data_IF_107333578730
#
_entry.id   IF_107333578730
#
_cell.length_a   1.000
_cell.length_b   1.000
_cell.length_c   1.000
_cell.angle_alpha   90.00
_cell.angle_beta   90.00
_cell.angle_gamma   90.00
#
_symmetry.space_group_name_H-M   'P 1'
#
loop_
_entity.id
_entity.type
_entity.pdbx_description
1 polymer ?
#
# COMPACT_ATOMS: atom_id res chain seq x y z
N UNK A 1 3.36 16.86 -3.37
CA UNK A 1 2.07 16.66 -2.64
C UNK A 1 1.20 16.31 -3.47
N UNK A 2 1.16 16.67 -5.16
CA UNK A 2 0.15 16.00 -5.54
C UNK A 2 -0.23 14.82 -6.01
N UNK A 3 0.85 13.96 -6.17
CA UNK A 3 0.97 12.57 -6.07
C UNK A 3 0.90 12.02 -4.90
N UNK A 4 0.94 12.22 -4.15
CA UNK A 4 0.25 11.43 -2.44
C UNK A 4 -1.04 11.91 -2.52
N UNK A 5 -1.81 13.27 -3.08
CA UNK A 5 -3.44 12.92 -2.77
C UNK A 5 -3.91 12.55 -3.91
N UNK A 6 -3.23 11.64 -4.52
CA UNK A 6 -4.01 10.97 -5.96
C UNK A 6 -3.65 9.23 -5.41
N UNK A 7 -3.21 9.20 -4.54
CA UNK A 7 -2.96 7.54 -3.84
C UNK A 7 -4.32 6.98 -3.97
N UNK A 8 -5.55 8.07 -3.34
CA UNK A 8 -6.88 7.24 -3.76
C UNK A 8 -6.90 6.73 -4.88
N UNK A 9 -6.75 7.62 -5.94
CA UNK A 9 -7.18 7.48 -6.95
C UNK A 9 -6.13 6.61 -8.09
N UNK A 10 -4.94 6.18 -7.56
CA UNK A 10 -3.53 5.43 -8.45
C UNK A 10 -3.75 4.78 -9.41
N UNK A 11 -5.11 3.93 -9.83
CA UNK A 11 -5.20 3.41 -10.75
C UNK A 11 -5.33 3.97 -11.82
N UNK A 12 -6.34 5.26 -11.58
CA UNK A 12 -6.38 6.25 -13.09
C UNK A 12 -5.79 7.38 -13.29
N UNK A 13 -5.25 7.61 -11.95
CA UNK A 13 -4.00 8.98 -12.00
C UNK A 13 -2.54 8.68 -13.26
N UNK A 14 -2.45 9.49 -13.62
CA UNK A 14 -1.33 9.44 -15.02
C UNK A 14 0.02 9.60 -13.87
N UNK A 15 -0.32 9.69 -13.22
CA UNK A 15 0.82 10.39 -11.69
C UNK A 15 2.10 8.76 -11.56
N UNK A 16 1.21 7.57 -11.86
CA UNK A 16 1.87 6.53 -11.11
C UNK A 16 1.83 5.49 -12.39
N UNK A 17 3.14 5.28 -12.47
CA UNK A 17 3.74 3.80 -13.32
C UNK A 17 2.86 2.53 -13.23
N UNK A 18 3.22 1.48 -14.04
CA UNK A 18 2.59 0.10 -13.39
C UNK A 18 3.26 -0.75 -12.86
N UNK A 19 4.79 0.24 -11.96
CA UNK A 19 5.17 -0.67 -11.11
C UNK A 19 4.84 -0.30 -10.06
N UNK A 20 4.50 0.72 -9.30
CA UNK A 20 3.63 1.63 -8.72
C UNK A 20 2.05 1.23 -8.65
N UNK A 21 1.27 1.13 -8.94
CA UNK A 21 -0.01 0.64 -9.72
C UNK A 21 0.42 -0.72 -8.62
N UNK A 22 0.79 -1.85 -9.40
CA UNK A 22 0.75 -2.54 -8.70
C UNK A 22 1.68 -3.09 -7.43
N UNK A 23 2.31 -2.12 -6.94
CA UNK A 23 2.39 -2.20 -5.60
C UNK A 23 1.93 -1.30 -4.61
N UNK A 24 0.42 -0.58 -4.89
CA UNK A 24 -0.75 0.21 -4.14
C UNK A 24 -1.58 -0.99 -4.42
N UNK A 25 -1.61 -1.71 -5.47
CA UNK A 25 -2.84 -2.70 -5.29
C UNK A 25 -2.35 -4.22 -4.50
N UNK A 26 -1.08 -4.52 -4.17
CA UNK A 26 -0.73 -5.23 -3.25
C UNK A 26 -0.89 -5.02 -1.80
N UNK A 27 -0.67 -3.76 -1.68
CA UNK A 27 -0.92 -3.19 -0.26
C UNK A 27 -2.25 -2.71 0.05
N UNK A 28 -2.98 -2.64 -1.03
CA UNK A 28 -4.35 -2.33 -0.41
C UNK A 28 -5.24 -3.87 -0.71
N UNK A 29 -4.42 -5.06 -1.26
CA UNK A 29 -5.49 -6.33 -0.95
C UNK A 29 -4.70 -7.00 0.30
N UNK A 30 -3.84 -6.64 0.93
CA UNK A 30 -3.25 -7.12 2.10
C UNK A 30 -3.98 -6.33 3.06
N UNK A 31 -4.44 -5.05 3.21
CA UNK A 31 -5.18 -4.03 4.27
C UNK A 31 -6.56 -4.61 4.47
N UNK A 32 -7.20 -4.20 2.99
CA UNK A 32 -8.49 -4.68 3.27
C UNK A 32 -9.48 -5.72 3.59
N UNK A 33 -10.10 -6.35 4.58
CA UNK A 33 -10.56 -7.12 5.49
C UNK A 33 -11.53 -8.40 4.48
N UNK A 34 -11.12 -9.49 4.03
CA UNK A 34 -11.85 -10.22 3.01
C UNK A 34 -11.22 -10.31 1.70
N UNK A 35 -10.46 -9.29 1.31
CA UNK A 35 -9.41 -9.58 0.05
C UNK A 35 -8.60 -10.48 -0.10
N UNK A 36 -8.17 -10.96 -0.85
CA UNK A 36 -6.44 -11.50 -1.59
C UNK A 36 -5.93 -11.27 -2.19
N UNK A 37 -4.46 -11.10 -1.88
CA UNK A 37 -3.77 -11.23 -3.13
C UNK A 37 -3.73 -12.61 -3.95
N UNK A 38 -4.19 -12.79 -4.78
CA UNK A 38 -4.06 -13.83 -6.01
C UNK A 38 -3.16 -13.94 -6.24
N UNK A 39 -3.16 -15.29 -7.25
CA UNK A 39 -1.98 -15.62 -8.40
C UNK A 39 -2.04 -15.06 -9.17
N UNK A 40 -3.00 -13.81 -9.97
CA UNK A 40 -2.71 -12.95 -10.55
C UNK A 40 -1.72 -12.01 -10.48
N UNK A 41 -2.67 -11.28 -9.29
CA UNK A 41 -1.84 -10.09 -8.80
C UNK A 41 -0.37 -10.35 -8.45
N UNK A 42 0.00 -11.77 -8.06
CA UNK A 42 1.27 -11.67 -7.61
C UNK A 42 2.25 -11.81 -8.67
N UNK A 43 1.53 -12.70 -9.52
CA UNK A 43 2.13 -12.83 -11.09
C UNK A 43 2.92 -11.78 -11.60
N UNK A 44 2.20 -10.52 -11.54
CA UNK A 44 1.83 -8.82 -11.61
C UNK A 44 3.18 -8.65 -10.98
N UNK A 45 2.87 -8.73 -9.98
CA UNK A 45 4.37 -8.18 -8.67
C UNK A 45 5.49 -8.37 -9.24
N UNK A 46 6.08 -10.27 -9.18
CA UNK A 46 7.00 -10.60 -9.73
C UNK A 46 7.36 -10.24 -11.20
N UNK A 47 6.57 -9.52 -12.28
CA UNK A 47 7.41 -8.58 -13.23
C UNK A 47 7.47 -7.88 -13.13
N UNK A 48 7.71 -6.86 -12.09
CA UNK A 48 8.27 -5.33 -12.12
C UNK A 48 9.25 -5.24 -10.45
N UNK A 49 9.23 -6.46 -9.54
CA UNK A 49 9.74 -6.49 -8.22
C UNK A 49 10.64 -7.83 -8.18
N UNK A 50 11.43 -7.63 -7.94
CA UNK A 50 12.73 -9.28 -7.59
C UNK A 50 12.03 -10.17 -6.31
N UNK A 51 12.23 -11.19 -6.59
CA UNK A 51 11.57 -11.96 -4.69
C UNK A 51 12.16 -10.71 -3.79
N UNK A 52 13.74 -10.53 -4.02
CA UNK A 52 13.77 -9.77 -2.35
C UNK A 52 12.94 -8.45 -2.32
N UNK A 53 12.61 -7.83 -3.21
CA UNK A 53 11.99 -6.21 -3.45
C UNK A 53 10.58 -6.73 -3.06
N UNK A 54 9.52 -7.80 -3.57
CA UNK A 54 8.59 -8.53 -3.50
C UNK A 54 8.60 -8.73 -1.46
N UNK A 55 9.60 -9.11 -0.83
CA UNK A 55 9.27 -9.67 0.32
C UNK A 55 9.18 -8.40 1.01
N UNK A 56 10.09 -7.37 0.77
CA UNK A 56 10.26 -5.73 1.13
C UNK A 56 9.45 -5.18 1.20
N UNK A 57 8.42 -5.29 -0.15
CA UNK A 57 7.22 -4.62 -0.08
C UNK A 57 6.08 -5.31 0.73
N UNK A 58 6.04 -6.91 0.67
CA UNK A 58 5.15 -7.15 1.28
C UNK A 58 5.13 -6.87 3.05
N UNK A 59 6.74 -6.84 3.36
CA UNK A 59 6.69 -6.53 5.13
C UNK A 59 6.46 -5.33 5.49
N UNK A 60 6.81 -3.98 4.31
CA UNK A 60 6.09 -2.87 4.19
C UNK A 60 4.90 -2.47 4.37
N UNK A 61 3.87 -3.21 3.66
CA UNK A 61 2.67 -3.12 4.03
C UNK A 61 1.96 -3.82 5.35
N UNK A 62 2.86 -5.03 5.46
CA UNK A 62 2.37 -5.42 6.85
C UNK A 62 2.70 -4.59 7.90
N UNK A 63 3.54 -3.74 7.81
CA UNK A 63 4.34 -3.26 9.15
C UNK A 63 3.29 -1.75 9.07
N UNK A 64 2.80 -1.11 8.05
CA UNK A 64 1.50 -0.22 8.23
C UNK A 64 0.75 -0.59 9.08
N UNK A 65 0.40 -1.66 8.38
CA UNK A 65 -1.06 -2.86 9.06
C UNK A 65 -1.10 -2.74 10.15
N UNK A 66 0.18 -3.22 11.04
CA UNK A 66 0.16 -3.47 12.51
C UNK A 66 -0.10 -2.20 13.27
N UNK A 67 0.75 -1.32 12.29
CA UNK A 67 1.03 -0.07 13.09
C UNK A 67 -0.68 0.82 13.46
N UNK A 68 -1.35 0.52 12.03
CA UNK A 68 -2.95 0.83 11.96
C UNK A 68 -3.66 0.04 13.30
N UNK A 69 -3.36 -0.90 13.52
CA UNK A 69 -4.25 -1.61 14.59
C UNK A 69 -3.33 -1.21 15.98
N UNK A 70 -2.55 -1.13 15.97
CA UNK A 70 -1.72 -0.48 17.20
C UNK A 70 -1.35 0.22 17.90
N UNK A 71 -1.17 1.08 17.10
CA UNK A 71 -2.14 2.86 17.15
C UNK A 71 -3.57 3.37 17.42
N UNK A 72 -3.90 2.95 16.95
CA UNK A 72 -5.82 2.84 16.98
C UNK A 72 -5.90 2.41 18.64
N UNK A 73 -5.64 1.14 19.21
CA UNK A 73 -5.91 0.26 19.84
C UNK A 73 -5.12 1.38 21.42
N UNK A 74 -4.08 1.60 21.07
CA UNK A 74 -3.74 2.57 21.85
C UNK A 74 -4.30 4.09 22.09
N UNK A 75 -5.04 4.52 21.29
CA UNK A 75 -5.35 5.87 21.57
C UNK A 75 -3.71 7.14 20.88
N UNK A 76 -3.29 6.38 20.03
CA UNK A 76 -1.70 7.55 19.41
C UNK A 76 -2.50 7.81 18.41
N UNK A 77 -2.77 9.52 18.36
CA UNK A 77 -3.48 10.28 17.71
C UNK A 77 -2.77 10.92 16.74
N UNK A 78 -2.76 11.28 15.46
CA UNK A 78 -2.13 12.27 14.77
C UNK A 78 -1.74 13.70 15.48
N UNK A 79 -0.63 13.93 15.09
CA UNK A 79 -0.06 15.26 15.51
C UNK A 79 -0.70 16.45 15.18
N UNK A 80 -0.97 16.18 14.17
CA UNK A 80 -1.89 17.37 12.98
C UNK A 80 -0.70 18.17 12.06
N UNK A 81 0.50 17.47 11.99
CA UNK A 81 1.57 18.01 10.51
C UNK A 81 0.83 17.59 9.37
N UNK A 82 0.40 15.73 9.19
CA UNK A 82 -0.13 15.99 8.01
C UNK A 82 -1.55 16.45 7.55
N UNK A 83 -1.45 17.21 6.08
CA UNK A 83 -2.41 18.08 5.86
C UNK A 83 -3.17 17.18 4.78
N UNK A 84 -2.55 16.01 4.40
CA UNK A 84 -4.03 14.88 4.07
C UNK A 84 -4.80 14.26 4.80
N UNK A 85 -5.70 14.41 4.72
CA UNK A 85 -6.74 14.17 5.72
C UNK A 85 -7.35 12.54 4.87
#
# INVERSE_FOLDING_TARGET
MEKIQDVPRFRESPLFDERERVALELAERMTITGEKVDDELFARVRRHFSEAETVELAAAAALENFRSKFNVALGIEAQGFCVVK
#
